data_IF_962499314008
#
_entry.id   IF_962499314008
#
_cell.length_a   1.000
_cell.length_b   1.000
_cell.length_c   1.000
_cell.angle_alpha   90.00
_cell.angle_beta   90.00
_cell.angle_gamma   90.00
#
_symmetry.space_group_name_H-M   'P 1'
#
loop_
_entity.id
_entity.type
_entity.pdbx_description
1 polymer ?
#
# COMPACT_ATOMS: atom_id res chain seq x y z
N UNK A 1 -2.92 -45.90 -30.35
CA UNK A 1 -3.31 -45.97 -28.96
C UNK A 1 -2.11 -44.97 -28.02
N UNK A 2 -1.40 -43.68 -28.65
CA UNK A 2 -1.05 -43.17 -27.96
C UNK A 2 -1.10 -41.63 -27.73
N UNK A 3 -2.47 -40.94 -27.90
CA UNK A 3 -3.02 -39.78 -27.79
C UNK A 3 -3.28 -40.10 -26.46
N UNK A 4 -3.76 -41.17 -25.66
CA UNK A 4 -3.61 -40.87 -23.92
C UNK A 4 -2.94 -40.62 -23.25
N UNK A 5 -1.38 -41.32 -23.30
CA UNK A 5 -0.59 -40.21 -23.22
C UNK A 5 0.09 -38.83 -23.02
N UNK A 6 0.17 -38.55 -24.10
CA UNK A 6 -0.05 -36.48 -24.09
C UNK A 6 -1.41 -36.19 -23.40
N UNK A 7 -2.17 -36.62 -23.40
CA UNK A 7 -3.78 -36.14 -22.90
C UNK A 7 -3.44 -36.22 -21.12
N UNK A 8 -2.63 -37.14 -20.70
CA UNK A 8 -2.57 -36.85 -19.33
C UNK A 8 -1.91 -36.80 -19.25
N UNK A 9 -0.35 -36.24 -19.75
CA UNK A 9 0.62 -35.58 -19.58
C UNK A 9 0.41 -34.06 -19.29
N UNK A 10 -0.27 -33.75 -20.10
CA UNK A 10 -1.30 -32.43 -20.08
C UNK A 10 -1.62 -32.48 -19.10
N UNK A 11 -2.68 -33.05 -18.10
CA UNK A 11 -3.46 -33.48 -17.29
C UNK A 11 -2.46 -33.26 -15.95
N UNK A 12 -1.78 -33.51 -15.62
CA UNK A 12 -0.41 -33.72 -15.26
C UNK A 12 0.17 -32.44 -14.86
N UNK A 13 0.37 -32.01 -16.25
CA UNK A 13 1.09 -30.18 -15.95
C UNK A 13 0.25 -29.44 -15.69
N UNK A 14 -1.38 -29.39 -16.20
CA UNK A 14 -1.96 -28.71 -15.53
C UNK A 14 -2.36 -28.41 -14.41
N UNK A 15 -2.39 -30.30 -13.47
CA UNK A 15 -2.34 -30.27 -12.11
C UNK A 15 -1.01 -29.52 -11.21
N UNK A 16 -0.11 -29.95 -11.56
CA UNK A 16 1.48 -29.47 -11.11
C UNK A 16 1.22 -28.05 -11.01
N UNK A 17 1.06 -27.62 -12.03
CA UNK A 17 0.99 -26.02 -11.95
C UNK A 17 0.06 -25.12 -11.55
N UNK A 18 -1.23 -26.04 -11.35
CA UNK A 18 -2.21 -25.28 -11.16
C UNK A 18 -2.17 -25.61 -8.71
N UNK A 19 -1.43 -26.36 -8.45
CA UNK A 19 -1.42 -26.71 -6.82
C UNK A 19 -0.20 -25.93 -7.02
N UNK A 20 0.63 -25.25 -7.55
CA UNK A 20 1.91 -24.54 -7.05
C UNK A 20 1.36 -23.27 -7.06
N UNK A 21 0.34 -22.70 -8.14
CA UNK A 21 -0.09 -21.45 -8.09
C UNK A 21 -1.30 -21.23 -6.69
N UNK A 22 -2.21 -22.34 -6.57
CA UNK A 22 -2.86 -22.22 -5.37
C UNK A 22 -2.05 -22.54 -4.21
N UNK A 23 -0.87 -22.73 -4.00
CA UNK A 23 0.22 -22.83 -3.01
C UNK A 23 0.65 -21.26 -2.37
N UNK A 24 1.24 -20.74 -3.93
CA UNK A 24 1.61 -19.45 -3.78
C UNK A 24 0.47 -18.44 -3.11
N UNK A 25 -0.90 -18.07 -3.93
CA UNK A 25 -1.97 -18.31 -3.64
C UNK A 25 -1.98 -18.06 -1.88
N UNK A 26 -1.89 -19.09 -1.67
CA UNK A 26 -2.31 -19.05 0.18
C UNK A 26 -1.33 -18.36 0.67
N UNK A 27 0.48 -18.77 0.30
CA UNK A 27 1.40 -17.72 1.08
C UNK A 27 0.78 -16.47 0.56
N UNK A 28 0.42 -15.80 -0.01
CA UNK A 28 -0.03 -14.45 -0.29
C UNK A 28 -0.79 -13.56 0.43
N UNK A 29 -1.98 -15.22 0.78
CA UNK A 29 -3.52 -14.26 1.60
C UNK A 29 -2.79 -14.46 3.20
N UNK A 30 -1.94 -15.71 3.81
CA UNK A 30 -1.06 -15.18 4.90
C UNK A 30 0.00 -14.58 5.16
N UNK A 31 1.02 -14.14 4.40
CA UNK A 31 1.47 -12.62 3.95
C UNK A 31 0.34 -11.54 3.85
N UNK A 32 -0.60 -11.56 3.43
CA UNK A 32 -1.39 -10.31 3.55
C UNK A 32 -2.19 -10.17 5.16
N UNK A 33 -2.48 -11.02 5.72
CA UNK A 33 -3.13 -11.12 6.58
C UNK A 33 -2.63 -11.10 7.77
N UNK A 34 -0.81 -11.39 8.07
CA UNK A 34 -0.18 -11.27 8.79
C UNK A 34 0.38 -9.14 8.82
N UNK A 35 0.40 -8.68 7.41
CA UNK A 35 0.51 -7.31 7.51
C UNK A 35 -0.82 -6.86 8.26
N UNK A 36 -2.13 -7.23 7.82
CA UNK A 36 -3.20 -6.54 8.18
C UNK A 36 -3.31 -6.76 9.65
N UNK A 37 -2.92 -7.75 10.01
CA UNK A 37 -2.76 -8.14 11.46
C UNK A 37 -1.90 -7.18 12.64
N UNK A 38 -0.48 -7.08 11.71
CA UNK A 38 0.30 -5.99 12.30
C UNK A 38 0.00 -4.77 12.18
N UNK A 39 -0.50 -3.93 11.24
CA UNK A 39 -1.28 -2.45 11.59
C UNK A 39 -2.59 -2.73 11.99
N UNK A 40 -3.22 -3.56 12.52
CA UNK A 40 -4.51 -3.41 13.12
C UNK A 40 -3.80 -3.81 14.57
N UNK A 41 -3.17 -4.38 15.10
CA UNK A 41 -2.69 -4.94 16.61
C UNK A 41 -1.25 -4.01 17.10
N UNK A 42 -0.71 -3.66 15.95
CA UNK A 42 0.78 -3.01 16.31
C UNK A 42 0.49 -1.14 15.08
N UNK A 43 -0.71 -0.40 15.71
CA UNK A 43 -0.33 0.52 15.06
C UNK A 43 0.52 1.24 15.51
N UNK A 44 1.96 1.01 14.38
CA UNK A 44 3.41 2.20 14.43
C UNK A 44 2.41 3.09 14.41
N UNK A 45 2.70 4.56 15.66
CA UNK A 45 2.63 5.48 15.19
C UNK A 45 3.35 6.15 13.50
N UNK A 46 2.24 5.92 12.48
CA UNK A 46 3.06 6.05 11.34
C UNK A 46 2.95 7.69 11.53
N UNK A 47 4.10 8.54 11.34
CA UNK A 47 4.32 9.82 11.24
C UNK A 47 3.55 9.68 9.83
N UNK A 48 2.54 10.96 10.51
CA UNK A 48 1.66 10.89 9.34
C UNK A 48 2.13 11.26 7.97
N UNK A 49 2.02 10.49 7.23
CA UNK A 49 2.12 10.57 6.03
C UNK A 49 0.75 10.98 5.66
N UNK A 50 0.46 12.20 5.72
CA UNK A 50 -0.73 12.84 5.84
C UNK A 50 -1.43 12.45 4.08
N UNK A 51 -2.37 11.32 3.97
CA UNK A 51 -3.13 11.14 2.76
C UNK A 51 -3.87 12.76 3.01
N UNK A 52 -3.47 13.72 3.01
CA UNK A 52 -4.01 15.11 2.89
C UNK A 52 -5.53 14.60 1.77
N UNK A 53 -6.48 14.77 2.19
CA UNK A 53 -7.80 14.46 1.98
C UNK A 53 -8.55 16.13 1.82
N UNK A 54 -8.11 16.72 0.87
CA UNK A 54 -8.70 17.39 0.52
C UNK A 54 -8.95 19.31 1.29
N UNK A 55 -8.05 19.51 2.67
CA UNK A 55 -8.89 20.63 3.47
C UNK A 55 -7.53 20.60 4.49
N UNK A 56 -6.24 19.97 4.13
CA UNK A 56 -4.94 20.61 4.38
C UNK A 56 -4.84 22.08 3.98
N UNK A 57 -4.71 21.68 2.52
CA UNK A 57 -4.18 22.90 2.09
C UNK A 57 -4.14 24.61 2.43
N UNK A 58 -5.99 24.65 2.68
CA UNK A 58 -6.37 26.10 3.00
C UNK A 58 -5.76 26.19 4.10
N UNK A 59 -5.44 25.27 5.42
CA UNK A 59 -5.17 25.99 6.49
C UNK A 59 -3.20 25.93 6.69
N UNK A 60 -2.63 25.53 5.56
CA UNK A 60 -1.54 25.54 5.20
C UNK A 60 -1.10 26.98 4.50
N UNK A 61 -1.67 26.76 3.63
CA UNK A 61 -1.73 28.55 2.98
C UNK A 61 -2.16 29.56 3.94
N UNK A 62 -3.06 29.27 4.36
CA UNK A 62 -3.31 30.48 5.69
C UNK A 62 -1.95 30.79 6.73
N UNK A 63 -1.38 29.70 7.39
CA UNK A 63 -0.52 29.69 7.96
C UNK A 63 0.84 30.34 7.30
N UNK A 64 1.22 29.70 6.20
CA UNK A 64 2.36 30.16 4.75
C UNK A 64 2.57 32.25 4.99
N UNK A 65 0.90 32.26 4.48
CA UNK A 65 0.44 33.76 4.70
C UNK A 65 0.77 34.36 5.69
N UNK A 66 0.18 34.05 6.75
CA UNK A 66 0.42 34.75 8.48
C UNK A 66 1.94 34.94 8.37
N UNK A 67 2.92 33.76 8.13
CA UNK A 67 4.37 33.94 8.39
C UNK A 67 4.85 35.03 7.40
N UNK A 68 4.57 35.07 5.90
CA UNK A 68 4.79 36.24 5.26
C UNK A 68 4.47 37.46 5.46
N UNK A 69 3.31 37.72 5.99
CA UNK A 69 3.08 39.21 6.34
C UNK A 69 3.65 39.52 7.50
N UNK A 70 3.83 38.43 8.16
CA UNK A 70 4.89 39.23 9.77
C UNK A 70 6.25 39.27 9.51
N UNK A 71 6.61 38.44 8.62
CA UNK A 71 8.08 38.98 7.81
C UNK A 71 8.46 40.48 7.46
N UNK A 72 7.43 40.53 6.87
CA UNK A 72 7.45 42.16 5.68
C UNK A 72 7.21 42.62 6.90
N UNK A 73 6.17 42.48 8.00
CA UNK A 73 5.88 43.82 9.05
C UNK A 73 7.35 44.01 9.77
N UNK A 74 8.16 42.88 10.04
CA UNK A 74 9.08 43.31 11.03
C UNK A 74 10.34 43.70 10.10
N UNK A 75 10.55 43.20 8.54
CA UNK A 75 11.35 43.90 7.97
C UNK A 75 11.06 45.59 7.64
N UNK A 76 9.44 46.06 7.83
CA UNK A 76 9.69 47.42 7.48
C UNK A 76 9.38 48.58 8.98
N UNK A 77 9.18 47.49 10.10
CA UNK A 77 9.57 48.27 11.57
C UNK A 77 10.80 48.08 12.44
N UNK A 78 11.82 47.11 11.27
CA UNK A 78 13.42 47.89 11.86
C UNK A 78 14.08 48.46 10.91
#
# INVERSE_FOLDING_TARGET
METNLVIEGFKFLGLGMGTVFIFLMVLIVLMNVMSTLIHKFFPEPQASNASSNGNANNNDNKKVIAAISAAIKHHREG
#
